data_IF_168714065652
#
_entry.id   IF_168714065652
#
_cell.length_a   1.000
_cell.length_b   1.000
_cell.length_c   1.000
_cell.angle_alpha   90.00
_cell.angle_beta   90.00
_cell.angle_gamma   90.00
#
_symmetry.space_group_name_H-M   'P 1'
#
loop_
_entity.id
_entity.type
_entity.pdbx_description
1 polymer ?
#
# COMPACT_ATOMS: atom_id res chain seq x y z
N UNK A 1 16.39 -1.78 -4.74
CA UNK A 1 16.37 -1.69 -6.28
C UNK A 1 17.23 -0.33 -6.59
N UNK A 2 16.96 1.10 -5.92
CA UNK A 2 17.53 2.28 -6.09
C UNK A 2 19.45 2.12 -5.68
N UNK A 3 19.40 1.76 -4.18
CA UNK A 3 20.84 1.34 -3.70
C UNK A 3 21.21 0.71 -4.94
N UNK A 4 20.74 -0.99 -5.49
CA UNK A 4 21.75 -1.98 -6.54
C UNK A 4 21.76 -0.96 -8.10
N UNK A 5 20.92 -0.04 -8.35
CA UNK A 5 20.93 0.59 -9.37
C UNK A 5 22.08 1.64 -9.52
N UNK A 6 22.44 2.24 -7.95
CA UNK A 6 23.85 3.05 -7.70
C UNK A 6 24.66 2.61 -7.80
N UNK A 7 25.00 1.14 -7.04
CA UNK A 7 25.80 0.07 -7.07
C UNK A 7 26.28 -0.34 -8.33
N UNK A 8 25.90 0.36 -9.27
CA UNK A 8 26.07 -0.83 -11.02
C UNK A 8 25.55 -2.06 -11.02
N UNK A 9 24.48 -2.21 -10.11
CA UNK A 9 23.96 -3.74 -10.08
C UNK A 9 22.76 -3.74 -11.16
N UNK A 10 22.53 -2.66 -11.99
CA UNK A 10 21.29 -2.50 -13.05
C UNK A 10 20.49 -3.29 -13.34
N UNK A 11 21.13 -4.48 -13.82
CA UNK A 11 20.70 -5.84 -14.56
C UNK A 11 19.56 -6.11 -12.89
N UNK A 12 20.15 -6.53 -11.55
CA UNK A 12 19.19 -6.74 -10.96
C UNK A 12 18.41 -5.92 -10.30
N UNK A 13 18.71 -4.97 -10.66
CA UNK A 13 17.68 -3.66 -10.31
C UNK A 13 16.31 -3.96 -11.40
N UNK A 14 16.37 -4.22 -12.76
CA UNK A 14 15.55 -4.06 -13.98
C UNK A 14 15.01 -6.04 -13.40
N UNK A 15 15.31 -6.72 -12.80
CA UNK A 15 15.16 -8.01 -12.95
C UNK A 15 14.38 -7.93 -11.65
N UNK A 16 14.99 -6.87 -10.97
CA UNK A 16 13.74 -7.16 -9.15
C UNK A 16 12.59 -6.65 -9.81
N UNK A 17 12.47 -5.47 -10.68
CA UNK A 17 11.31 -4.90 -10.81
C UNK A 17 10.44 -5.69 -11.79
N UNK A 18 11.23 -6.38 -12.77
CA UNK A 18 9.97 -7.46 -13.94
C UNK A 18 9.31 -8.38 -12.70
N UNK A 19 10.40 -8.75 -11.40
CA UNK A 19 10.07 -9.69 -10.41
C UNK A 19 8.64 -9.51 -9.47
N UNK A 20 8.87 -8.31 -9.28
CA UNK A 20 7.76 -7.74 -8.61
C UNK A 20 6.75 -7.30 -9.52
N UNK A 21 6.62 -6.76 -10.57
CA UNK A 21 5.38 -6.53 -11.62
C UNK A 21 4.72 -8.48 -11.83
N UNK A 22 5.24 -9.00 -12.03
CA UNK A 22 5.06 -10.46 -12.50
C UNK A 22 3.80 -10.98 -10.85
N UNK A 23 4.84 -11.07 -9.96
CA UNK A 23 4.10 -11.62 -8.60
C UNK A 23 3.08 -10.86 -8.30
N UNK A 24 3.05 -9.35 -8.59
CA UNK A 24 1.66 -8.77 -8.03
C UNK A 24 0.51 -9.00 -9.24
N UNK A 25 0.67 -8.96 -10.37
CA UNK A 25 -0.07 -9.44 -11.30
C UNK A 25 -1.00 -10.88 -10.60
N UNK A 26 -0.34 -11.84 -10.74
CA UNK A 26 0.03 -13.11 -10.37
C UNK A 26 -1.12 -13.37 -9.26
N UNK A 27 -0.65 -12.64 -7.91
CA UNK A 27 -1.02 -12.64 -6.48
C UNK A 27 -2.70 -12.26 -6.95
N UNK A 28 -2.91 -11.07 -7.64
CA UNK A 28 -3.83 -10.59 -8.08
C UNK A 28 -5.05 -11.81 -8.67
N UNK A 29 -4.63 -12.04 -9.81
CA UNK A 29 -5.35 -13.33 -10.33
C UNK A 29 -5.31 -14.21 -9.73
N UNK A 30 -5.05 -15.03 -8.70
CA UNK A 30 -4.78 -15.88 -7.58
C UNK A 30 -6.00 -15.36 -6.40
N UNK A 31 -5.25 -14.42 -6.16
CA UNK A 31 -6.99 -13.66 -5.27
C UNK A 31 -8.41 -13.87 -5.75
N UNK A 32 -8.59 -13.05 -7.11
CA UNK A 32 -9.55 -13.17 -7.63
C UNK A 32 -10.28 -14.80 -7.91
N UNK A 33 -9.35 -15.46 -8.48
CA UNK A 33 -9.87 -16.94 -8.79
C UNK A 33 -10.53 -17.60 -7.30
N UNK A 34 -9.44 -17.15 -6.55
CA UNK A 34 -10.14 -17.86 -4.91
C UNK A 34 -11.25 -17.50 -4.55
N UNK A 35 -11.42 -16.08 -4.62
CA UNK A 35 -12.69 -15.35 -4.73
C UNK A 35 -14.10 -16.38 -4.92
N UNK A 36 -13.82 -16.30 -6.12
CA UNK A 36 -14.56 -17.53 -7.30
C UNK A 36 -15.12 -18.33 -6.58
N UNK A 37 -14.26 -19.08 -6.48
CA UNK A 37 -14.13 -20.70 -5.68
C UNK A 37 -14.71 -20.31 -4.07
N UNK A 38 -14.67 -19.54 -3.99
CA UNK A 38 -15.23 -19.73 -2.37
C UNK A 38 -16.68 -19.05 -2.76
N UNK A 39 -16.67 -18.18 -3.39
CA UNK A 39 -18.31 -17.79 -3.78
C UNK A 39 -19.44 -19.03 -4.21
N UNK A 40 -18.66 -19.77 -4.91
CA UNK A 40 -19.17 -21.21 -5.64
C UNK A 40 -19.51 -21.89 -4.62
N UNK A 41 -18.39 -22.44 -3.35
CA UNK A 41 -18.59 -22.90 -2.14
C UNK A 41 -19.50 -22.84 -1.29
N UNK A 42 -19.95 -21.27 -1.21
CA UNK A 42 -20.89 -20.64 -0.03
C UNK A 42 -22.03 -20.85 -0.70
N UNK A 43 -22.50 -20.71 -2.14
CA UNK A 43 -23.50 -21.16 -3.07
C UNK A 43 -24.44 -22.68 -3.03
N UNK A 44 -23.38 -23.67 -3.33
CA UNK A 44 -22.98 -24.60 -3.12
C UNK A 44 -24.23 -25.01 -1.48
N UNK A 45 -23.14 -25.05 -0.60
CA UNK A 45 -23.30 -25.39 0.97
C UNK A 45 -25.05 -24.14 1.30
N UNK A 46 -25.15 -23.29 0.79
CA UNK A 46 -26.45 -22.69 0.75
C UNK A 46 -27.49 -24.01 0.08
N UNK A 47 -27.11 -24.31 -0.81
CA UNK A 47 -27.81 -25.07 -2.05
C UNK A 47 -28.28 -26.76 -0.98
N UNK A 48 -27.35 -27.23 -0.31
CA UNK A 48 -27.69 -28.14 0.31
C UNK A 48 -28.43 -28.93 1.38
N UNK A 49 -28.60 -27.59 2.01
CA UNK A 49 -29.17 -27.70 3.35
C UNK A 49 -29.90 -26.79 3.93
N UNK A 50 -30.89 -26.13 3.05
CA UNK A 50 -31.91 -25.48 3.47
C UNK A 50 -33.72 -25.69 2.83
N UNK A 51 -33.57 -26.67 2.99
CA UNK A 51 -35.14 -27.08 2.96
C UNK A 51 -36.13 -27.29 4.27
N UNK A 52 -35.44 -26.84 5.49
CA UNK A 52 -36.23 -26.75 6.31
C UNK A 52 -35.14 -25.80 7.49
N UNK A 53 -36.15 -24.97 8.13
CA UNK A 53 -35.31 -23.62 9.32
C UNK A 53 -34.73 -22.66 8.13
N UNK A 54 -35.90 -21.96 7.33
CA UNK A 54 -36.04 -21.02 7.32
C UNK A 54 -36.34 -19.74 8.99
N UNK A 55 -35.41 -20.29 9.70
CA UNK A 55 -35.27 -19.61 10.83
C UNK A 55 -34.77 -18.23 10.73
N UNK A 56 -36.03 -17.12 10.63
CA UNK A 56 -35.50 -15.91 10.39
C UNK A 56 -34.56 -15.55 11.46
N UNK A 57 -33.77 -14.97 10.77
CA UNK A 57 -32.43 -14.26 11.26
C UNK A 57 -32.81 -13.01 10.34
N UNK A 58 -34.22 -12.54 10.93
CA UNK A 58 -34.21 -11.54 10.61
C UNK A 58 -33.22 -10.01 11.40
N UNK A 59 -32.52 -9.74 10.37
CA UNK A 59 -31.63 -8.91 10.40
C UNK A 59 -31.78 -7.30 11.61
N UNK A 60 -31.86 -8.34 12.52
CA UNK A 60 -31.97 -7.04 13.55
C UNK A 60 -30.98 -5.74 13.47
N UNK A 61 -31.19 -5.16 12.56
CA UNK A 61 -30.19 -3.34 12.30
C UNK A 61 -29.29 -3.97 11.91
N UNK A 62 -28.97 -3.64 11.01
CA UNK A 62 -27.32 -3.55 9.92
C UNK A 62 -26.82 -2.70 10.72
N UNK A 63 -27.03 -1.45 11.71
CA UNK A 63 -26.44 0.08 11.97
C UNK A 63 -25.58 -1.16 13.20
N UNK A 64 -26.71 -2.00 14.05
CA UNK A 64 -25.45 -2.49 15.25
C UNK A 64 -24.75 -3.30 14.82
N UNK A 65 -24.99 -3.75 13.79
CA UNK A 65 -23.76 -4.71 13.32
C UNK A 65 -22.59 -4.26 12.83
N UNK A 66 -22.75 -2.98 12.04
CA UNK A 66 -21.58 -2.16 11.67
C UNK A 66 -21.03 -1.54 12.93
N UNK A 67 -21.82 -1.34 14.24
CA UNK A 67 -21.41 -0.68 14.84
C UNK A 67 -20.91 -1.46 15.68
N UNK A 68 -20.70 -3.14 16.48
CA UNK A 68 -20.26 -3.37 16.93
C UNK A 68 -19.02 -4.35 16.25
N UNK A 69 -19.08 -4.08 14.83
CA UNK A 69 -18.14 -4.35 13.64
C UNK A 69 -16.85 -3.40 14.00
N UNK A 70 -17.26 -2.15 14.00
CA UNK A 70 -16.14 -0.92 14.29
C UNK A 70 -15.44 -0.89 15.91
N UNK A 71 -16.34 -0.81 16.77
CA UNK A 71 -15.99 -1.46 18.34
C UNK A 71 -14.80 -1.98 18.19
N UNK A 72 -14.98 -3.67 17.26
CA UNK A 72 -14.23 -4.95 16.95
C UNK A 72 -12.82 -4.12 16.82
N UNK A 73 -12.67 -3.64 15.75
CA UNK A 73 -11.83 -2.60 15.33
C UNK A 73 -11.13 -1.91 15.71
N UNK A 74 -11.69 -0.99 16.49
CA UNK A 74 -11.14 -0.05 17.20
C UNK A 74 -10.64 -0.50 18.15
N UNK A 75 -10.89 -1.60 19.42
CA UNK A 75 -10.12 -2.62 19.87
C UNK A 75 -9.13 -3.34 19.69
N UNK A 76 -9.06 -3.61 18.68
CA UNK A 76 -8.18 -4.06 17.95
C UNK A 76 -6.91 -3.46 17.56
N UNK A 77 -7.00 -2.52 16.95
CA UNK A 77 -6.33 -1.07 16.72
C UNK A 77 -5.33 -0.54 17.98
N UNK A 78 -6.61 -0.30 18.85
CA UNK A 78 -5.76 -0.13 20.08
C UNK A 78 -4.93 -1.21 21.57
N UNK A 79 -5.41 -2.05 20.81
CA UNK A 79 -4.51 -3.05 21.45
C UNK A 79 -3.11 -3.24 20.71
N UNK A 80 -3.08 -3.20 18.98
CA UNK A 80 -1.91 -3.24 18.44
C UNK A 80 -1.29 -1.96 18.78
N UNK A 81 -1.65 -0.71 19.16
CA UNK A 81 -1.18 0.47 19.47
C UNK A 81 -0.81 0.43 20.77
N UNK A 82 -1.23 -0.47 21.62
CA UNK A 82 -0.46 -0.40 22.97
C UNK A 82 0.15 -1.32 23.13
N UNK A 83 0.28 -2.93 23.01
CA UNK A 83 1.33 -3.75 22.43
C UNK A 83 2.84 -2.93 21.86
N UNK A 84 2.27 -2.61 20.94
CA UNK A 84 3.35 -1.59 19.76
C UNK A 84 4.09 -0.73 20.20
N UNK A 85 3.15 0.28 21.48
CA UNK A 85 3.83 1.11 22.02
C UNK A 85 5.14 0.70 23.34
N UNK A 86 4.73 -0.34 23.98
CA UNK A 86 4.96 -0.87 25.28
C UNK A 86 6.85 -1.54 24.88
N UNK A 87 6.12 -2.28 23.59
CA UNK A 87 7.68 -3.26 22.99
C UNK A 87 8.33 -2.11 22.47
N UNK A 88 7.90 -0.79 21.64
CA UNK A 88 8.82 0.38 21.61
C UNK A 88 9.92 0.41 22.53
N UNK A 89 8.66 0.74 23.72
CA UNK A 89 9.31 1.85 25.21
C UNK A 89 10.53 0.36 25.90
N UNK A 90 10.39 -0.73 25.32
CA UNK A 90 11.19 -1.84 26.16
C UNK A 90 12.50 -1.75 25.35
N UNK A 91 12.56 -2.46 24.05
CA UNK A 91 13.50 -2.51 23.18
C UNK A 91 14.26 -1.27 22.39
N UNK A 92 13.56 -0.10 23.15
CA UNK A 92 14.41 1.20 22.45
C UNK A 92 15.62 1.26 23.79
N UNK A 93 15.07 0.75 25.05
CA UNK A 93 16.31 0.68 25.98
C UNK A 93 17.08 -0.51 25.97
N UNK A 94 16.81 -1.36 25.27
CA UNK A 94 17.32 -2.96 25.00
C UNK A 94 18.31 -2.67 23.22
N UNK A 95 18.62 -1.30 22.87
CA UNK A 95 19.28 -1.52 21.76
C UNK A 95 18.97 -2.55 20.76
N UNK A 96 17.91 -2.84 20.60
CA UNK A 96 17.65 -4.23 19.11
C UNK A 96 17.16 -3.56 18.34
N UNK A 97 17.55 -4.26 17.41
CA UNK A 97 17.54 -4.09 15.75
C UNK A 97 16.20 -4.05 15.90
N UNK A 98 15.18 -4.90 16.19
CA UNK A 98 13.87 -4.55 15.93
C UNK A 98 12.38 -3.30 16.13
N UNK A 99 13.51 -1.99 17.04
CA UNK A 99 12.60 -1.13 17.60
C UNK A 99 11.62 -0.76 15.92
N UNK A 100 12.70 -0.18 14.95
CA UNK A 100 11.53 0.10 13.85
C UNK A 100 10.66 -0.58 13.21
N UNK A 101 10.52 -1.71 14.02
CA UNK A 101 9.37 -2.20 13.51
C UNK A 101 8.13 -2.31 13.99
N UNK A 102 7.99 -2.15 15.45
CA UNK A 102 7.51 -1.39 16.43
C UNK A 102 6.74 0.01 16.26
N UNK A 103 7.70 0.44 16.01
CA UNK A 103 7.56 2.04 15.22
C UNK A 103 6.59 1.94 13.89
N UNK A 104 7.41 1.10 13.25
CA UNK A 104 6.40 0.75 11.83
C UNK A 104 4.87 0.22 11.83
N UNK A 105 4.58 -0.13 13.17
CA UNK A 105 3.49 -0.55 13.69
C UNK A 105 2.54 0.57 13.96
N UNK A 106 2.86 1.25 14.72
CA UNK A 106 2.47 2.51 15.10
C UNK A 106 2.28 3.51 14.19
N UNK A 107 2.96 3.89 12.97
CA UNK A 107 2.97 5.07 11.87
C UNK A 107 2.01 4.46 10.63
N UNK A 108 1.85 3.06 10.72
CA UNK A 108 1.01 2.34 9.39
C UNK A 108 -0.28 2.47 9.31
N UNK A 109 -1.07 2.80 10.54
CA UNK A 109 -2.33 3.36 10.78
C UNK A 109 -2.45 4.47 10.08
N UNK A 110 -1.72 5.00 10.10
CA UNK A 110 -1.96 6.72 9.65
C UNK A 110 -1.36 6.65 8.16
N UNK A 111 -0.82 5.84 7.91
CA UNK A 111 -0.30 6.10 6.45
C UNK A 111 -1.82 5.37 5.40
N UNK A 112 -2.56 4.37 5.78
CA UNK A 112 -3.98 4.13 5.64
C UNK A 112 -4.75 5.26 5.28
N UNK A 113 -4.96 5.59 6.70
CA UNK A 113 -6.08 6.92 7.00
C UNK A 113 -5.77 7.82 5.64
N UNK A 114 -4.05 8.54 5.11
CA UNK A 114 -4.00 9.06 4.71
C UNK A 114 -4.33 8.83 2.87
N UNK A 115 -4.26 7.46 3.13
CA UNK A 115 -4.79 6.91 1.65
C UNK A 115 -6.05 6.70 1.66
N UNK A 116 -6.65 6.51 2.36
CA UNK A 116 -8.09 5.92 2.24
C UNK A 116 -8.84 7.75 1.88
N UNK A 117 -8.04 8.73 2.46
CA UNK A 117 -8.95 10.36 2.19
C UNK A 117 -8.22 10.53 0.68
N UNK A 118 -7.07 10.21 -0.04
CA UNK A 118 -6.67 10.37 -1.05
C UNK A 118 -7.71 9.54 -1.80
N UNK A 119 -8.10 8.27 -1.82
CA UNK A 119 -8.78 7.41 -2.85
C UNK A 119 -9.72 8.19 -2.74
N UNK A 120 -10.83 9.42 -1.83
CA UNK A 120 -12.02 10.06 -2.36
C UNK A 120 -11.64 10.87 -3.43
N UNK A 121 -10.34 11.28 -4.07
CA UNK A 121 -10.20 11.87 -5.04
C UNK A 121 -10.80 10.85 -6.29
N UNK A 122 -10.64 9.65 -6.31
CA UNK A 122 -10.47 8.63 -7.45
C UNK A 122 -11.87 8.83 -8.03
N UNK A 123 -12.08 8.93 -9.42
CA UNK A 123 -13.23 9.36 -10.16
C UNK A 123 -13.88 10.63 -10.17
N UNK A 124 -13.22 11.55 -9.41
CA UNK A 124 -13.66 13.00 -9.54
C UNK A 124 -12.96 13.64 -10.75
N UNK A 125 -11.96 13.26 -11.25
CA UNK A 125 -11.25 14.04 -12.25
C UNK A 125 -10.76 15.84 -12.19
N UNK A 126 -10.38 16.11 -12.93
CA UNK A 126 -9.30 17.70 -12.65
C UNK A 126 -10.38 18.84 -12.83
N UNK A 127 -10.09 19.71 -12.27
CA UNK A 127 -11.39 20.30 -12.69
C UNK A 127 -12.73 20.86 -12.32
N UNK A 128 -13.52 21.91 -12.94
CA UNK A 128 -14.78 21.80 -12.39
C UNK A 128 -15.76 20.94 -13.53
N UNK A 129 -15.13 20.40 -14.66
CA UNK A 129 -15.16 20.13 -15.80
C UNK A 129 -15.39 18.47 -15.45
N UNK A 130 -14.56 18.11 -14.81
CA UNK A 130 -14.60 16.23 -14.33
C UNK A 130 -13.66 16.16 -15.76
N UNK A 131 -12.44 16.85 -16.20
CA UNK A 131 -11.43 16.76 -16.90
C UNK A 131 -10.72 15.13 -16.35
N UNK A 132 -10.66 14.11 -17.32
CA UNK A 132 -9.60 12.73 -16.71
C UNK A 132 -10.23 11.74 -15.51
N UNK A 133 -11.75 12.41 -15.31
CA UNK A 133 -12.20 11.25 -14.73
C UNK A 133 -12.42 9.96 -14.28
N UNK A 134 -11.63 9.30 -15.55
CA UNK A 134 -11.11 7.56 -15.29
C UNK A 134 -10.01 7.50 -14.87
N UNK A 135 -8.93 8.59 -14.26
CA UNK A 135 -7.69 8.83 -13.55
C UNK A 135 -8.21 8.36 -12.19
N UNK A 136 -7.82 7.34 -11.37
CA UNK A 136 -7.53 7.24 -9.72
C UNK A 136 -6.90 8.06 -9.52
N UNK A 137 -6.78 9.32 -9.42
CA UNK A 137 -6.09 10.51 -8.70
C UNK A 137 -5.35 9.83 -7.17
N UNK A 138 -6.46 9.64 -6.71
CA UNK A 138 -6.06 9.40 -5.10
C UNK A 138 -4.78 7.99 -5.07
N UNK A 139 -4.99 7.22 -5.78
CA UNK A 139 -3.82 6.09 -5.97
C UNK A 139 -2.83 6.45 -6.56
N UNK A 140 -2.89 7.29 -7.31
CA UNK A 140 -1.49 7.68 -7.90
C UNK A 140 -0.84 8.76 -7.03
N UNK A 141 -1.61 9.51 -6.60
CA UNK A 141 -0.69 10.54 -5.57
C UNK A 141 -0.59 9.51 -4.28
N UNK A 142 -0.72 8.71 -4.11
CA UNK A 142 -0.54 8.12 -2.98
C UNK A 142 0.75 7.39 -3.09
N UNK A 143 1.51 6.78 -4.79
CA UNK A 143 2.34 5.49 -4.87
C UNK A 143 2.68 6.68 -5.33
N UNK A 144 3.13 7.63 -5.84
CA UNK A 144 4.56 8.60 -6.48
C UNK A 144 4.51 9.49 -4.96
N UNK A 145 3.64 10.44 -4.55
CA UNK A 145 4.18 10.86 -2.83
C UNK A 145 4.94 9.35 -2.21
N UNK A 146 4.44 8.67 -1.99
CA UNK A 146 5.27 7.57 -1.01
C UNK A 146 6.98 7.17 -1.99
N UNK A 147 6.62 6.81 -2.92
CA UNK A 147 8.47 6.74 -3.63
C UNK A 147 9.30 8.17 -3.81
N UNK A 148 8.40 9.01 -3.77
CA UNK A 148 8.99 10.09 -3.67
C UNK A 148 9.80 10.78 -2.03
N UNK A 149 8.85 10.55 -0.96
CA UNK A 149 9.33 10.34 0.39
C UNK A 149 10.36 8.99 0.82
N UNK A 150 9.71 8.50 0.28
CA UNK A 150 10.99 6.66 0.26
C UNK A 150 12.19 7.39 -0.02
N UNK A 151 12.67 8.02 -1.49
CA UNK A 151 13.48 7.80 -1.42
C UNK A 151 14.57 9.03 -1.01
N UNK A 152 13.90 10.25 -0.58
CA UNK A 152 13.86 11.36 0.20
C UNK A 152 14.50 10.56 1.57
N UNK A 153 13.70 9.66 2.39
CA UNK A 153 14.10 9.23 3.86
C UNK A 153 15.67 8.55 3.01
N UNK A 154 15.48 8.17 2.08
CA UNK A 154 16.87 6.82 2.02
C UNK A 154 18.26 7.66 2.02
N UNK A 155 18.32 8.91 1.00
CA UNK A 155 19.04 9.75 1.08
C UNK A 155 19.78 10.54 2.08
N UNK A 156 17.77 10.65 2.91
CA UNK A 156 18.55 11.26 4.72
C UNK A 156 19.57 10.24 5.47
N UNK A 157 19.24 9.09 4.67
CA UNK A 157 20.09 7.77 6.25
C UNK A 157 21.12 8.26 5.62
N UNK A 158 21.85 7.95 4.39
CA UNK A 158 22.81 7.99 4.33
C UNK A 158 23.77 9.40 4.16
N UNK A 159 22.89 10.67 4.71
CA UNK A 159 23.44 12.21 4.76
C UNK A 159 23.84 11.83 6.25
N UNK A 160 22.89 11.84 7.18
CA UNK A 160 22.78 11.67 8.33
C UNK A 160 23.87 10.80 9.21
N UNK A 161 23.67 9.30 8.68
CA UNK A 161 23.96 8.34 9.09
C UNK A 161 23.86 7.89 10.69
N UNK A 162 23.05 8.60 11.35
CA UNK A 162 22.67 8.64 12.76
C UNK A 162 21.42 7.34 13.18
N UNK A 163 21.90 6.34 13.93
CA UNK A 163 21.21 5.61 14.68
C UNK A 163 19.92 5.49 14.89
N UNK A 164 19.25 6.92 15.33
CA UNK A 164 17.98 7.12 15.80
C UNK A 164 17.57 7.83 14.43
N UNK A 165 17.75 8.54 13.19
CA UNK A 165 17.21 8.62 12.35
C UNK A 165 17.51 7.70 11.34
N UNK A 166 17.86 6.27 11.59
CA UNK A 166 18.14 5.01 10.93
C UNK A 166 16.64 4.62 10.97
N UNK A 167 16.23 4.27 12.59
CA UNK A 167 15.45 3.70 12.86
C UNK A 167 14.42 4.31 12.44
N UNK A 168 14.34 5.82 12.88
CA UNK A 168 13.15 6.39 12.20
C UNK A 168 12.49 6.87 11.14
N UNK A 169 13.32 6.88 10.54
CA UNK A 169 13.41 6.66 8.37
C UNK A 169 12.76 5.62 8.20
N UNK A 170 13.58 4.39 8.61
CA UNK A 170 12.89 3.05 8.34
C UNK A 170 11.57 2.71 8.99
N UNK A 171 11.39 2.97 10.34
CA UNK A 171 9.76 2.87 10.85
C UNK A 171 8.92 3.51 9.38
N UNK A 172 9.08 5.03 9.20
CA UNK A 172 8.22 5.86 8.67
C UNK A 172 8.41 4.69 6.93
N UNK A 173 9.23 4.28 6.59
CA UNK A 173 9.50 4.04 5.15
C UNK A 173 8.37 2.33 5.37
N UNK A 174 9.00 1.83 5.88
CA UNK A 174 7.82 0.84 6.54
C UNK A 174 6.76 0.71 6.56
N UNK A 175 6.20 1.47 7.70
CA UNK A 175 5.13 1.17 8.43
C UNK A 175 4.30 2.49 7.66
N UNK A 176 4.63 3.61 7.56
CA UNK A 176 3.59 4.63 6.73
C UNK A 176 3.47 4.83 5.64
N UNK A 177 5.03 4.91 4.53
CA UNK A 177 4.82 5.16 3.51
C UNK A 177 4.44 3.65 2.79
N UNK A 178 4.42 2.46 3.08
CA UNK A 178 4.21 0.99 2.69
C UNK A 178 2.69 1.08 2.76
N UNK A 179 1.93 1.32 4.01
CA UNK A 179 0.78 1.58 4.28
C UNK A 179 0.11 2.49 2.91
N UNK A 180 0.39 4.07 2.37
CA UNK A 180 -0.10 5.00 1.78
C UNK A 180 0.43 4.10 0.57
N UNK A 181 1.30 3.52 0.07
CA UNK A 181 1.51 3.03 -1.19
C UNK A 181 0.46 1.85 -1.12
N UNK A 182 0.33 1.62 -2.52
CA UNK A 182 -0.80 0.10 -2.53
C UNK A 182 -0.68 0.08 -4.29
N UNK A 183 -0.49 -1.51 -4.41
CA UNK A 183 -0.05 -1.72 -5.26
C UNK A 183 -1.30 -3.02 -5.35
N UNK A 184 -2.05 -3.26 -4.64
CA UNK A 184 -3.17 -4.50 -4.91
C UNK A 184 -4.43 -2.80 -5.86
N UNK A 185 -4.46 -2.00 -4.90
CA UNK A 185 -5.80 -0.67 -5.72
C UNK A 185 -5.09 -0.52 -7.30
N UNK A 186 -3.86 -0.64 -7.22
CA UNK A 186 -3.07 0.05 -8.77
C UNK A 186 -3.60 -1.38 -9.14
N UNK A 187 -3.52 -2.25 -9.46
CA UNK A 187 -3.67 -3.84 -9.93
C UNK A 187 -5.08 -3.69 -10.42
N UNK A 188 -6.06 -2.95 -9.30
CA UNK A 188 -7.34 -3.89 -9.38
C UNK A 188 -7.65 -2.63 -10.40
N UNK A 189 -7.43 -1.20 -10.09
CA UNK A 189 -8.22 -0.50 -11.54
C UNK A 189 -7.38 -0.26 -12.75
N UNK A 190 -6.29 -1.48 -12.97
CA UNK A 190 -5.65 -1.47 -14.10
C UNK A 190 -6.32 -1.98 -14.59
N UNK A 191 -7.16 -3.29 -13.88
CA UNK A 191 -7.71 -4.42 -14.31
C UNK A 191 -8.95 -4.10 -14.66
N UNK A 192 -9.48 -3.12 -13.79
CA UNK A 192 -10.86 -2.43 -13.99
C UNK A 192 -10.91 -1.65 -15.77
N UNK A 193 -10.14 -0.94 -15.70
CA UNK A 193 -10.29 -0.07 -17.18
C UNK A 193 -9.19 -1.00 -18.31
N UNK A 194 -8.80 -2.59 -17.85
CA UNK A 194 -8.60 -2.98 -19.07
C UNK A 194 -9.81 -3.74 -19.56
N UNK A 195 -11.06 -3.92 -18.81
CA UNK A 195 -11.96 -4.62 -19.28
C UNK A 195 -12.69 -3.70 -19.40
N UNK A 196 -12.56 -2.30 -19.55
CA UNK A 196 -13.81 -0.94 -20.20
C UNK A 196 -13.62 -0.90 -21.72
N UNK A 197 -14.38 -0.05 -21.81
CA UNK A 197 -14.57 -0.23 -23.72
C UNK A 197 -13.71 0.48 -23.87
N UNK A 198 -12.39 1.20 -23.35
CA UNK A 198 -10.97 2.21 -23.68
C UNK A 198 -9.89 1.56 -23.30
N UNK A 199 -9.39 0.13 -23.38
CA UNK A 199 -8.68 -0.37 -22.89
C UNK A 199 -7.15 -0.13 -22.58
N UNK A 200 -6.77 0.75 -23.56
CA UNK A 200 -5.65 1.66 -23.84
C UNK A 200 -5.39 2.33 -22.62
N UNK A 201 -6.30 3.15 -22.01
CA UNK A 201 -6.45 4.20 -20.47
C UNK A 201 -5.54 3.19 -19.63
N UNK A 202 -5.25 2.21 -19.21
CA UNK A 202 -5.16 1.12 -18.32
C UNK A 202 -3.79 1.03 -18.36
N UNK A 203 -3.07 1.07 -20.00
CA UNK A 203 -1.59 1.21 -20.23
C UNK A 203 -1.09 2.19 -19.87
N UNK A 204 -2.01 3.21 -20.48
CA UNK A 204 -1.10 5.14 -20.24
C UNK A 204 -1.16 5.06 -18.62
N UNK A 205 -2.10 4.73 -17.82
CA UNK A 205 -2.34 4.80 -16.70
C UNK A 205 -0.71 4.34 -16.34
N UNK A 206 -0.76 3.10 -16.50
CA UNK A 206 0.66 2.38 -15.73
C UNK A 206 1.96 3.25 -16.06
N UNK A 207 1.94 3.28 -17.19
CA UNK A 207 3.07 4.18 -17.83
C UNK A 207 3.51 5.24 -16.79
N UNK A 208 2.15 6.13 -17.21
CA UNK A 208 2.47 7.47 -16.64
C UNK A 208 2.51 6.97 -15.01
N UNK A 209 2.27 6.53 -13.96
CA UNK A 209 2.55 6.27 -12.39
C UNK A 209 3.95 5.61 -12.32
N UNK A 210 4.65 4.69 -13.16
CA UNK A 210 5.83 3.66 -13.14
C UNK A 210 6.76 4.52 -13.41
N UNK A 211 6.31 5.46 -14.67
CA UNK A 211 7.88 6.42 -14.93
C UNK A 211 7.89 7.64 -13.94
N UNK A 212 6.56 8.02 -13.81
CA UNK A 212 6.12 9.55 -12.62
C UNK A 212 7.26 9.04 -11.45
N UNK A 213 7.44 7.82 -10.81
CA UNK A 213 8.14 7.44 -10.01
C UNK A 213 9.62 6.91 -10.02
N UNK A 214 9.45 5.99 -11.08
CA UNK A 214 11.16 6.37 -11.17
C UNK A 214 11.96 7.20 -11.23
N UNK A 215 11.27 8.24 -12.15
CA UNK A 215 11.99 9.27 -12.52
C UNK A 215 12.15 10.31 -11.45
N UNK A 216 11.02 10.67 -10.29
CA UNK A 216 11.45 11.38 -9.29
C UNK A 216 12.47 10.48 -8.19
N UNK A 217 12.04 9.29 -8.10
CA UNK A 217 13.10 8.25 -7.01
C UNK A 217 14.26 8.60 -7.46
N UNK A 218 15.09 8.23 -9.05
CA UNK A 218 16.04 8.93 -9.11
C UNK A 218 17.01 10.05 -9.24
N UNK A 219 15.83 10.73 -9.58
CA UNK A 219 15.91 12.19 -9.47
C UNK A 219 16.40 12.70 -7.71
N UNK A 220 15.69 12.12 -6.82
CA UNK A 220 15.90 12.46 -5.50
C UNK A 220 16.63 11.64 -4.86
N UNK A 221 17.22 10.51 -5.18
CA UNK A 221 17.73 9.36 -4.14
C UNK A 221 19.21 9.49 -5.13
N UNK A 222 19.50 8.97 -6.29
CA UNK A 222 20.42 8.45 -7.09
C UNK A 222 21.55 9.99 -7.47
N UNK A 223 20.67 10.83 -7.82
CA UNK A 223 21.55 12.29 -8.34
C UNK A 223 22.09 12.34 -6.78
N UNK A 224 21.42 12.72 -5.87
CA UNK A 224 22.39 13.34 -4.43
C UNK A 224 23.30 12.06 -4.07
N UNK A 225 23.00 11.17 -4.27
CA UNK A 225 24.08 9.89 -3.93
C UNK A 225 25.35 10.18 -4.72
N UNK A 226 25.11 10.38 -5.94
CA UNK A 226 26.08 10.58 -7.21
C UNK A 226 26.92 11.86 -6.82
N UNK A 227 26.40 12.96 -6.56
CA UNK A 227 26.50 14.22 -6.54
C UNK A 227 27.27 14.29 -5.27
N UNK A 228 27.41 14.13 -4.18
CA UNK A 228 27.88 14.33 -3.08
C UNK A 228 28.73 13.14 -2.34
N UNK A 229 28.55 11.92 -3.39
CA UNK A 229 29.74 10.59 -3.08
C UNK A 229 29.01 9.59 -1.60
N UNK A 230 28.35 10.29 -1.14
CA UNK A 230 27.36 9.46 0.14
C UNK A 230 27.75 7.73 0.19
N UNK A 231 28.16 7.16 0.97
CA UNK A 231 28.10 5.66 0.92
C UNK A 231 26.94 5.28 2.12
#
# INVERSE_FOLDING_TARGET
>A
MLELSVEGHWVFAGLGFLIGLFLSVYSFIFGVETSKGFRKLLIRSSGYGIASSRKNWRVDSYNRHLAVLAVLLLLFLAGLWSVSGILLRQEFNSNSSETHLWLACIVGPLGVWVRWFLARLNGHGLGKTGLLKWVPFGTLIANVSSACIMAALATMKKAVSSKTCDIVATAIQFGFLGCLSTVPAFIAEFNAMRESKNPWRAYLYAIVTIFTSFCLETLIYSVPVWAKGYK
#
